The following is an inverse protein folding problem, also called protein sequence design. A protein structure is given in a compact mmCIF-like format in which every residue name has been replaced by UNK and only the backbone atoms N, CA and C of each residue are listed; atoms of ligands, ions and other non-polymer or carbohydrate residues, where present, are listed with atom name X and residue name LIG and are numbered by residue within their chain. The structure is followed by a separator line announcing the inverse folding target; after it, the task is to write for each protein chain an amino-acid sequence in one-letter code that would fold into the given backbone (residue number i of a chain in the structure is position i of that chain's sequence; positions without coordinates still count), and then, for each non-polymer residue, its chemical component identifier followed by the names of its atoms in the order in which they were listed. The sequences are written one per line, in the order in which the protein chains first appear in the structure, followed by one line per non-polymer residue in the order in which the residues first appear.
data_IF_465057745994
#
_entry.id   IF_465057745994
#
_cell.length_a   1.000
_cell.length_b   1.000
_cell.length_c   1.000
_cell.angle_alpha   90.00
_cell.angle_beta   90.00
_cell.angle_gamma   90.00
#
_symmetry.space_group_name_H-M   'P 1'
#
loop_
_entity.id
_entity.type
_entity.pdbx_description
1 polymer ?
#
# COMPACT_ATOMS: atom_id res chain seq x y z
N UNK A 1 18.79 76.06 -17.60
CA UNK A 1 19.18 74.62 -17.57
C UNK A 1 17.94 73.83 -17.81
N UNK A 2 18.07 72.40 -18.77
CA UNK A 2 16.71 71.87 -18.29
C UNK A 2 17.01 70.79 -18.37
N UNK A 3 15.96 70.61 -17.22
CA UNK A 3 15.91 69.53 -15.75
C UNK A 3 16.16 68.25 -16.47
N UNK A 4 16.82 67.13 -15.67
CA UNK A 4 17.02 65.84 -15.99
C UNK A 4 16.07 64.88 -16.44
N UNK A 5 15.13 65.45 -16.15
CA UNK A 5 13.64 64.83 -16.46
C UNK A 5 13.32 65.21 -18.11
N UNK A 6 13.64 66.00 -18.27
CA UNK A 6 12.91 66.49 -19.89
C UNK A 6 14.24 65.83 -20.60
N UNK A 7 15.77 65.77 -20.22
CA UNK A 7 16.72 64.91 -20.81
C UNK A 7 16.25 63.35 -21.10
N UNK A 8 15.58 62.68 -19.82
CA UNK A 8 15.59 61.71 -19.95
C UNK A 8 14.07 61.11 -20.74
N UNK A 9 13.04 61.79 -20.29
CA UNK A 9 11.56 62.02 -21.63
C UNK A 9 12.55 62.13 -22.97
N UNK A 10 13.25 63.09 -23.55
CA UNK A 10 13.79 63.26 -24.63
C UNK A 10 14.66 61.75 -25.41
N UNK A 11 15.45 61.28 -24.53
CA UNK A 11 15.94 60.34 -24.92
C UNK A 11 14.76 58.92 -25.03
N UNK A 12 14.09 58.85 -24.03
CA UNK A 12 12.87 57.62 -24.35
C UNK A 12 11.76 57.95 -25.12
N UNK A 13 11.75 59.16 -25.48
CA UNK A 13 10.98 59.73 -27.09
C UNK A 13 11.65 59.35 -28.15
N UNK A 14 12.87 59.70 -28.40
CA UNK A 14 14.61 59.27 -28.81
C UNK A 14 13.89 58.15 -29.62
N UNK A 15 14.23 57.07 -28.49
CA UNK A 15 14.05 55.64 -28.86
C UNK A 15 13.08 54.81 -29.16
N UNK A 16 11.78 55.71 -28.84
CA UNK A 16 10.56 54.54 -28.93
C UNK A 16 10.50 54.18 -30.76
N UNK A 17 11.23 52.67 -30.39
CA UNK A 17 10.62 51.93 -32.08
C UNK A 17 9.22 51.81 -32.23
N UNK A 18 8.89 51.60 -33.74
CA UNK A 18 7.47 51.64 -33.94
C UNK A 18 7.29 50.40 -33.04
N UNK A 19 5.45 50.65 -32.82
CA UNK A 19 5.01 49.36 -31.92
C UNK A 19 5.34 47.59 -32.22
N UNK A 20 5.54 47.47 -34.25
CA UNK A 20 5.21 46.32 -34.65
C UNK A 20 7.10 45.92 -34.41
N UNK A 21 8.29 47.08 -34.88
CA UNK A 21 9.15 46.34 -34.37
C UNK A 21 9.43 46.08 -32.48
N UNK A 22 9.07 46.62 -31.53
CA UNK A 22 8.88 46.38 -30.46
C UNK A 22 8.30 45.02 -29.91
N UNK A 23 6.63 44.72 -30.68
CA UNK A 23 6.10 43.48 -30.77
C UNK A 23 7.27 42.56 -31.28
N UNK A 24 8.06 42.46 -31.97
CA UNK A 24 8.85 41.84 -32.91
C UNK A 24 9.86 41.24 -31.91
N UNK A 25 10.62 42.59 -31.54
CA UNK A 25 11.44 42.12 -30.59
C UNK A 25 11.27 41.11 -29.46
N UNK A 26 10.17 42.09 -28.68
CA UNK A 26 9.83 41.23 -27.34
C UNK A 26 9.14 39.72 -27.76
N UNK A 27 8.75 39.46 -29.07
CA UNK A 27 8.77 38.20 -29.89
C UNK A 27 9.71 37.10 -29.65
N UNK A 28 10.83 37.88 -30.12
CA UNK A 28 12.15 37.79 -30.47
C UNK A 28 12.97 36.70 -28.99
N UNK A 29 12.78 37.88 -28.10
CA UNK A 29 13.68 37.73 -26.38
C UNK A 29 12.84 37.00 -26.18
N UNK A 30 11.55 36.63 -26.41
CA UNK A 30 10.67 36.02 -25.83
C UNK A 30 10.57 34.08 -26.33
N UNK A 31 11.03 34.41 -27.25
CA UNK A 31 11.36 32.77 -27.92
C UNK A 31 12.61 32.53 -28.01
N UNK A 32 14.03 33.38 -27.74
CA UNK A 32 15.10 33.02 -27.41
C UNK A 32 15.00 32.03 -25.72
N UNK A 33 14.13 33.28 -25.14
CA UNK A 33 14.22 32.71 -23.56
C UNK A 33 13.62 31.53 -23.29
N UNK A 34 12.68 31.37 -24.16
CA UNK A 34 11.33 29.55 -24.23
C UNK A 34 12.58 28.80 -24.51
N UNK A 35 13.54 28.91 -25.93
CA UNK A 35 14.84 27.84 -26.31
C UNK A 35 15.63 27.48 -25.56
N UNK A 36 16.18 29.04 -24.54
CA UNK A 36 17.36 28.40 -23.88
C UNK A 36 16.91 27.60 -22.93
N UNK A 37 15.12 27.62 -21.90
CA UNK A 37 14.88 27.14 -20.72
C UNK A 37 14.67 25.93 -21.07
N UNK A 38 14.17 25.53 -22.55
CA UNK A 38 13.91 23.94 -22.80
C UNK A 38 15.44 23.18 -23.17
N UNK A 39 16.18 24.21 -23.55
CA UNK A 39 17.70 23.54 -23.37
C UNK A 39 18.29 23.22 -22.38
N UNK A 40 18.53 23.93 -21.34
CA UNK A 40 18.33 23.73 -19.82
C UNK A 40 17.41 22.65 -19.15
N UNK A 41 16.58 22.21 -19.26
CA UNK A 41 15.52 21.16 -19.41
C UNK A 41 16.11 19.57 -19.74
N UNK A 42 16.22 19.52 -21.01
CA UNK A 42 16.65 18.98 -22.07
C UNK A 42 18.34 18.29 -20.96
N UNK A 43 19.53 19.26 -21.18
CA UNK A 43 20.65 19.39 -20.57
C UNK A 43 20.48 18.35 -18.96
N UNK A 44 19.36 19.19 -18.42
CA UNK A 44 19.05 18.24 -16.50
C UNK A 44 18.62 16.92 -17.48
N UNK A 45 17.36 16.60 -18.21
CA UNK A 45 17.17 15.17 -18.45
C UNK A 45 18.45 14.63 -18.81
N UNK A 46 18.99 14.26 -19.73
CA UNK A 46 19.98 13.91 -20.43
C UNK A 46 21.36 13.76 -19.03
N UNK A 47 21.50 14.55 -18.05
CA UNK A 47 22.02 14.12 -16.80
C UNK A 47 21.44 13.03 -15.93
N UNK A 48 20.23 13.25 -16.00
CA UNK A 48 19.31 12.18 -15.11
C UNK A 48 19.54 10.82 -15.69
N UNK A 49 19.06 10.62 -17.27
CA UNK A 49 19.52 9.22 -17.84
C UNK A 49 20.95 9.20 -17.80
N UNK A 50 21.86 9.73 -17.85
CA UNK A 50 23.20 8.94 -17.84
C UNK A 50 24.01 8.85 -16.74
N UNK A 51 23.19 9.66 -15.70
CA UNK A 51 24.12 9.21 -14.22
C UNK A 51 23.38 8.67 -13.14
N UNK A 52 21.59 8.04 -13.78
CA UNK A 52 20.81 7.98 -13.04
C UNK A 52 20.45 8.33 -11.51
N UNK A 53 21.18 9.53 -11.37
CA UNK A 53 20.77 10.30 -10.11
C UNK A 53 20.65 12.17 -10.32
N UNK A 54 19.71 12.55 -8.86
CA UNK A 54 19.27 13.49 -9.33
C UNK A 54 19.22 14.25 -7.43
N UNK A 55 19.89 15.28 -7.12
CA UNK A 55 20.12 15.71 -5.91
C UNK A 55 20.86 15.23 -4.84
N UNK A 56 22.21 14.51 -5.32
CA UNK A 56 22.70 13.42 -4.46
C UNK A 56 21.83 11.77 -4.62
N UNK A 57 20.87 11.77 -4.67
CA UNK A 57 19.93 10.56 -4.42
C UNK A 57 20.14 9.70 -5.93
N UNK A 58 20.52 8.01 -5.72
CA UNK A 58 20.45 7.92 -6.81
C UNK A 58 19.21 7.03 -6.79
N UNK A 59 18.41 7.83 -8.04
CA UNK A 59 16.78 7.24 -8.64
C UNK A 59 16.82 5.40 -9.00
N UNK A 60 17.87 4.69 -9.59
CA UNK A 60 17.82 3.73 -9.59
C UNK A 60 17.78 2.67 -8.18
N UNK A 61 18.41 2.86 -6.93
CA UNK A 61 18.45 2.75 -6.01
C UNK A 61 17.10 2.97 -5.32
N UNK A 62 16.84 3.68 -5.44
CA UNK A 62 15.09 4.09 -4.84
C UNK A 62 14.12 3.32 -5.04
N UNK A 63 14.41 3.59 -6.49
CA UNK A 63 13.29 2.74 -7.25
C UNK A 63 13.34 1.46 -7.08
N UNK A 64 14.79 0.46 -7.35
CA UNK A 64 14.83 -0.92 -6.47
C UNK A 64 14.01 -0.81 -5.04
N UNK A 65 14.44 -0.22 -4.23
CA UNK A 65 14.18 -0.26 -2.98
C UNK A 65 12.56 -0.40 -2.56
N UNK A 66 11.67 0.72 -3.46
CA UNK A 66 10.41 0.92 -3.32
C UNK A 66 9.74 -0.49 -4.24
N UNK A 67 10.36 -0.88 -5.46
CA UNK A 67 9.54 -2.00 -6.07
C UNK A 67 10.07 -3.44 -5.49
N UNK A 68 11.32 -3.22 -4.74
CA UNK A 68 11.40 -4.86 -4.20
C UNK A 68 11.06 -4.96 -2.91
N UNK A 69 10.03 -5.64 -2.81
CA UNK A 69 9.58 -6.65 -1.66
C UNK A 69 10.53 -7.44 -1.35
N UNK A 70 11.17 -8.03 0.29
CA UNK A 70 12.25 -8.99 0.47
C UNK A 70 10.57 -9.86 1.05
N UNK A 71 10.29 -10.90 0.45
CA UNK A 71 9.41 -11.48 1.05
C UNK A 71 10.03 -12.92 1.76
N UNK A 72 10.38 -13.03 3.28
CA UNK A 72 10.78 -14.61 3.82
C UNK A 72 9.81 -15.40 3.86
N UNK A 73 10.18 -16.39 3.01
CA UNK A 73 9.31 -17.42 2.66
C UNK A 73 9.92 -18.47 3.71
N UNK A 74 8.79 -18.67 4.92
CA UNK A 74 9.86 -19.60 6.33
C UNK A 74 9.83 -21.48 5.23
N UNK A 75 10.71 -21.96 5.67
CA UNK A 75 10.44 -23.26 4.92
C UNK A 75 9.81 -24.43 5.45
N UNK A 76 9.33 -25.03 4.71
CA UNK A 76 8.14 -26.22 5.71
C UNK A 76 9.07 -27.01 6.29
N UNK A 77 8.93 -27.32 7.42
CA UNK A 77 9.52 -28.57 8.63
C UNK A 77 9.17 -29.68 8.21
N UNK A 78 9.74 -30.77 8.02
CA UNK A 78 9.49 -32.31 7.45
C UNK A 78 8.62 -32.75 8.27
N UNK A 79 8.15 -33.83 7.87
CA UNK A 79 7.16 -35.26 8.69
C UNK A 79 7.90 -35.70 9.65
N UNK A 80 7.60 -35.87 10.69
CA UNK A 80 8.12 -37.22 11.48
C UNK A 80 7.39 -38.13 11.44
N UNK A 81 7.74 -39.13 11.10
CA UNK A 81 7.00 -40.77 11.21
C UNK A 81 7.68 -41.52 12.53
N UNK A 82 6.56 -42.27 13.06
CA UNK A 82 6.65 -43.47 13.68
C UNK A 82 7.46 -44.54 13.13
N UNK A 83 7.89 -45.83 13.76
CA UNK A 83 8.33 -47.13 13.22
C UNK A 83 7.40 -47.99 11.79
N UNK A 84 6.61 -47.41 11.76
CA UNK A 84 5.74 -47.82 10.88
C UNK A 84 5.39 -47.14 10.15
N UNK A 85 5.90 -45.68 9.59
CA UNK A 85 5.80 -44.93 8.46
C UNK A 85 4.29 -44.14 8.81
N UNK A 86 3.70 -43.96 9.76
CA UNK A 86 2.45 -43.08 10.37
C UNK A 86 3.45 -41.75 10.84
N UNK A 87 2.67 -40.70 10.21
CA UNK A 87 3.13 -39.01 11.12
C UNK A 87 2.43 -39.04 12.33
N UNK A 88 3.69 -38.81 12.56
CA UNK A 88 3.23 -37.67 14.23
C UNK A 88 3.06 -36.78 14.29
N UNK A 89 3.97 -35.93 13.34
CA UNK A 89 3.90 -34.54 12.88
C UNK A 89 4.32 -33.83 11.76
N UNK A 90 3.17 -33.23 11.18
CA UNK A 90 3.38 -33.03 9.86
C UNK A 90 3.09 -31.21 10.13
N UNK A 91 3.82 -30.87 8.57
CA UNK A 91 3.17 -29.15 8.67
C UNK A 91 2.18 -29.14 7.67
N UNK A 92 1.31 -28.43 8.59
CA UNK A 92 -0.32 -28.06 8.07
C UNK A 92 -0.48 -26.36 7.57
N UNK A 93 -0.70 -26.04 6.67
CA UNK A 93 -1.13 -24.99 6.14
C UNK A 93 -2.37 -24.45 7.42
N UNK A 94 -2.67 -23.12 7.86
CA UNK A 94 -3.24 -22.91 8.74
C UNK A 94 -3.81 -21.45 8.41
N UNK A 95 -4.47 -20.64 8.52
CA UNK A 95 -5.03 -19.55 7.99
C UNK A 95 -5.41 -18.93 9.26
N UNK A 96 -4.98 -17.47 9.46
CA UNK A 96 -5.14 -16.22 10.17
C UNK A 96 -6.10 -15.00 9.69
N UNK A 97 -7.15 -14.85 10.51
CA UNK A 97 -8.26 -13.73 10.47
C UNK A 97 -7.96 -12.59 10.70
N UNK A 98 -7.55 -11.59 10.13
CA UNK A 98 -7.58 -10.09 10.49
C UNK A 98 -9.29 -9.39 9.51
N UNK A 99 -9.53 -7.92 10.15
CA UNK A 99 -10.27 -7.29 9.38
C UNK A 99 -9.37 -5.91 8.59
N UNK A 100 -10.42 -5.70 7.88
CA UNK A 100 -9.29 -3.69 7.43
C UNK A 100 -10.93 -3.29 7.93
N UNK A 101 -10.62 -2.38 8.76
CA UNK A 101 -11.90 -1.35 9.25
C UNK A 101 -11.12 0.59 8.83
N UNK A 102 -10.02 0.97 8.08
CA UNK A 102 -9.74 1.86 7.04
C UNK A 102 -11.13 2.17 6.47
N UNK A 103 -11.91 3.27 6.54
CA UNK A 103 -13.08 3.88 5.59
C UNK A 103 -12.49 4.53 4.25
N UNK A 104 -10.95 4.97 4.30
CA UNK A 104 -10.76 5.16 2.97
C UNK A 104 -10.35 3.93 2.28
N UNK A 105 -10.22 2.77 2.74
CA UNK A 105 -9.91 1.49 2.04
C UNK A 105 -10.92 1.17 0.69
N UNK A 106 -10.75 1.59 -0.50
CA UNK A 106 -12.20 1.65 -1.61
C UNK A 106 -11.32 1.08 -2.60
N UNK A 107 -12.04 0.33 -3.33
CA UNK A 107 -11.19 -0.19 -4.71
C UNK A 107 -11.29 1.15 -5.77
N UNK A 108 -10.87 0.93 -6.58
CA UNK A 108 -10.85 1.90 -7.77
C UNK A 108 -11.94 1.94 -8.86
N UNK A 109 -12.46 1.13 -8.47
CA UNK A 109 -14.36 1.48 -8.38
C UNK A 109 -15.20 2.37 -7.68
N UNK A 110 -14.47 2.75 -6.58
CA UNK A 110 -15.22 2.97 -5.59
C UNK A 110 -15.62 1.79 -4.33
N UNK A 111 -16.19 0.27 -4.74
CA UNK A 111 -16.63 -0.61 -3.91
C UNK A 111 -15.36 -0.34 -2.44
N UNK A 112 -16.35 -0.91 -1.53
CA UNK A 112 -16.15 -1.04 -0.20
C UNK A 112 -15.59 -1.79 0.37
N UNK A 113 -13.93 -1.88 0.74
CA UNK A 113 -13.18 -3.11 0.89
C UNK A 113 -12.89 -3.14 2.55
N UNK A 114 -13.70 -2.83 3.01
CA UNK A 114 -13.69 -2.51 4.85
C UNK A 114 -14.66 -2.87 5.60
N UNK A 115 -14.98 -3.65 6.68
CA UNK A 115 -16.26 -4.23 7.49
C UNK A 115 -16.52 -2.76 8.05
N UNK A 116 -17.84 -2.44 7.24
CA UNK A 116 -19.05 -1.39 8.26
C UNK A 116 -19.74 -1.54 9.43
N UNK A 117 -19.47 -0.58 10.13
CA UNK A 117 -20.24 -0.40 11.28
C UNK A 117 -21.08 -1.47 11.32
N UNK A 118 -22.26 -1.07 10.31
CA UNK A 118 -23.72 -1.60 10.58
C UNK A 118 -23.36 -3.25 10.45
N UNK A 119 -22.28 -3.82 10.06
CA UNK A 119 -21.94 -5.28 9.87
C UNK A 119 -20.96 -6.12 11.32
N UNK A 120 -20.80 -4.95 11.85
CA UNK A 120 -20.09 -6.00 13.10
C UNK A 120 -20.89 -7.02 14.09
N UNK A 121 -22.16 -6.53 13.96
CA UNK A 121 -23.00 -7.76 14.56
C UNK A 121 -22.63 -8.89 14.25
N UNK A 122 -22.91 -8.81 12.57
CA UNK A 122 -23.08 -10.15 12.27
C UNK A 122 -21.55 -10.46 11.55
N UNK A 123 -20.62 -10.07 11.67
CA UNK A 123 -19.20 -10.46 11.90
C UNK A 123 -19.18 -11.19 13.37
N UNK A 124 -19.32 -10.70 14.37
CA UNK A 124 -19.46 -10.78 15.41
C UNK A 124 -20.25 -12.68 15.64
N UNK A 125 -21.39 -12.84 15.16
CA UNK A 125 -22.25 -13.67 15.21
C UNK A 125 -21.06 -14.99 14.47
N UNK A 126 -20.61 -15.19 13.22
CA UNK A 126 -19.76 -15.70 12.25
C UNK A 126 -18.94 -15.49 13.38
N UNK A 127 -17.94 -15.14 13.85
CA UNK A 127 -16.89 -15.71 14.31
C UNK A 127 -17.15 -16.34 15.69
N UNK A 128 -18.59 -16.09 16.07
CA UNK A 128 -18.65 -16.45 17.15
C UNK A 128 -19.17 -17.79 17.03
N UNK A 129 -19.72 -18.36 16.20
CA UNK A 129 -19.85 -19.61 15.49
C UNK A 129 -18.98 -20.51 15.12
N UNK A 130 -17.88 -20.59 14.00
CA UNK A 130 -16.85 -20.82 13.68
C UNK A 130 -15.66 -21.07 14.48
N UNK A 131 -15.12 -19.63 15.42
CA UNK A 131 -14.07 -19.42 16.14
C UNK A 131 -14.34 -19.78 17.67
N UNK A 132 -15.49 -20.44 18.73
CA UNK A 132 -15.57 -19.90 19.42
C UNK A 132 -15.30 -18.73 20.19
N UNK A 133 -15.45 -17.57 19.14
CA UNK A 133 -14.91 -16.19 20.27
C UNK A 133 -16.22 -15.05 20.65
N UNK A 134 -16.17 -14.45 21.84
CA UNK A 134 -16.67 -13.80 22.03
C UNK A 134 -17.13 -12.53 21.12
N UNK A 135 -18.54 -12.19 21.06
CA UNK A 135 -19.09 -11.34 20.51
C UNK A 135 -18.88 -10.23 20.63
N UNK A 136 -18.90 -9.65 21.96
CA UNK A 136 -18.28 -8.30 22.54
C UNK A 136 -17.14 -8.15 22.08
N UNK A 137 -16.22 -9.04 22.16
CA UNK A 137 -14.59 -8.96 22.35
C UNK A 137 -14.34 -8.56 20.35
N UNK A 138 -15.23 -9.29 19.49
CA UNK A 138 -15.02 -9.10 17.74
C UNK A 138 -15.18 -7.68 17.89
N UNK A 139 -16.62 -7.27 18.67
CA UNK A 139 -16.95 -5.61 18.36
C UNK A 139 -16.01 -5.30 18.65
N UNK A 140 -15.36 -5.30 19.64
CA UNK A 140 -14.08 -4.06 20.22
C UNK A 140 -13.06 -4.20 19.91
N UNK A 141 -12.69 -4.69 18.79
CA UNK A 141 -11.87 -5.50 17.53
C UNK A 141 -11.90 -4.44 16.79
N UNK A 142 -13.14 -4.94 16.23
CA UNK A 142 -13.60 -3.57 15.11
C UNK A 142 -13.81 -2.20 15.12
N UNK A 143 -14.33 -1.78 16.47
CA UNK A 143 -14.03 -0.91 16.89
C UNK A 143 -12.87 0.71 17.21
N UNK A 144 -11.98 -0.37 17.27
CA UNK A 144 -10.69 0.32 17.25
C UNK A 144 -10.19 1.71 16.40
N UNK A 145 -9.88 2.93 17.20
CA UNK A 145 -9.70 3.95 16.61
C UNK A 145 -8.37 3.67 15.51
N UNK A 146 -7.64 4.45 14.73
CA UNK A 146 -6.60 4.78 14.26
C UNK A 146 -5.50 3.65 13.80
N UNK A 147 -6.74 2.44 13.82
CA UNK A 147 -5.96 1.39 12.97
C UNK A 147 -6.70 0.69 11.27
N UNK A 148 -5.52 1.16 11.06
CA UNK A 148 -6.49 0.13 9.11
C UNK A 148 -6.87 -0.58 9.27
N UNK A 149 -5.87 -1.68 10.12
CA UNK A 149 -6.28 -3.39 9.82
C UNK A 149 -6.51 -3.79 11.54
N UNK A 150 -7.07 -4.66 12.12
CA UNK A 150 -7.39 -5.65 13.34
C UNK A 150 -7.07 -7.22 12.95
N UNK A 151 -6.39 -7.94 14.14
CA UNK A 151 -6.85 -9.30 14.21
C UNK A 151 -7.30 -9.72 15.52
N UNK A 152 -7.62 -10.85 15.59
CA UNK A 152 -8.47 -11.70 16.54
C UNK A 152 -8.00 -12.07 17.70
N UNK A 153 -6.49 -12.05 17.92
CA UNK A 153 -5.26 -12.91 18.97
C UNK A 153 -5.53 -14.12 18.44
N UNK A 154 -5.75 -15.04 19.79
CA UNK A 154 -4.96 -16.62 19.51
C UNK A 154 -6.11 -17.62 18.57
N UNK A 155 -7.55 -16.92 18.88
CA UNK A 155 -8.63 -17.70 18.23
C UNK A 155 -8.88 -17.15 16.86
N UNK A 156 -8.24 -16.02 16.35
CA UNK A 156 -7.89 -15.78 15.00
C UNK A 156 -6.80 -16.42 14.14
N UNK A 157 -5.90 -16.98 15.02
CA UNK A 157 -4.84 -17.90 14.63
C UNK A 157 -4.96 -18.93 14.39
N UNK A 158 -4.31 -19.51 13.20
CA UNK A 158 -4.25 -21.28 12.77
C UNK A 158 -5.50 -21.68 12.67
N UNK A 159 -6.23 -21.10 12.35
CA UNK A 159 -7.78 -21.40 11.34
C UNK A 159 -7.52 -22.15 10.67
N UNK A 160 -8.35 -23.08 10.77
CA UNK A 160 -8.23 -24.52 9.85
C UNK A 160 -8.78 -24.19 7.95
N UNK A 161 -8.69 -24.24 7.17
CA UNK A 161 -9.12 -24.69 5.85
C UNK A 161 -10.65 -24.72 5.64
N UNK A 162 -11.24 -25.42 6.51
CA UNK A 162 -12.71 -25.73 6.35
C UNK A 162 -13.63 -24.74 6.96
N UNK A 163 -13.00 -24.36 8.08
CA UNK A 163 -13.35 -23.40 8.61
C UNK A 163 -13.29 -22.03 8.25
N UNK A 164 -12.16 -21.81 7.61
CA UNK A 164 -11.82 -20.63 6.66
C UNK A 164 -12.64 -20.56 5.47
N UNK A 165 -13.37 -21.46 5.13
CA UNK A 165 -13.52 -21.30 3.78
C UNK A 165 -15.68 -21.30 3.92
N UNK A 166 -15.71 -22.02 5.68
CA UNK A 166 -17.42 -21.74 6.20
C UNK A 166 -17.50 -20.09 6.34
N UNK A 167 -16.28 -19.55 7.00
CA UNK A 167 -16.37 -18.70 7.28
C UNK A 167 -16.64 -17.38 5.88
N UNK A 168 -15.67 -17.43 4.82
CA UNK A 168 -15.87 -16.45 3.82
C UNK A 168 -17.45 -16.62 3.16
N UNK A 169 -17.67 -17.86 3.06
CA UNK A 169 -18.89 -18.18 2.34
C UNK A 169 -19.84 -17.95 3.07
N UNK A 170 -20.30 -17.67 4.43
CA UNK A 170 -21.38 -17.11 5.23
C UNK A 170 -21.06 -15.84 5.21
N UNK A 171 -19.60 -14.55 5.47
CA UNK A 171 -19.40 -13.68 5.27
C UNK A 171 -20.24 -13.22 3.72
N UNK A 172 -19.87 -13.76 2.73
CA UNK A 172 -19.92 -13.29 1.10
C UNK A 172 -21.21 -13.18 0.92
N UNK A 173 -22.29 -14.76 1.43
CA UNK A 173 -23.75 -14.76 1.24
C UNK A 173 -23.86 -12.83 2.08
N UNK A 174 -23.40 -12.59 3.00
CA UNK A 174 -24.00 -11.93 3.59
C UNK A 174 -23.74 -10.24 2.97
N UNK A 175 -22.86 -10.29 2.07
CA UNK A 175 -21.89 -9.35 1.30
C UNK A 175 -21.17 -8.22 1.91
N UNK A 176 -20.53 -8.80 2.90
CA UNK A 176 -19.83 -8.09 3.91
C UNK A 176 -17.91 -8.77 3.43
N UNK A 177 -17.44 -7.03 3.07
CA UNK A 177 -16.29 -7.59 2.46
C UNK A 177 -15.30 -6.61 3.98
N UNK A 178 -13.64 -6.83 3.44
CA UNK A 178 -12.67 -6.74 4.49
C UNK A 178 -12.42 -7.07 5.42
N UNK A 179 -13.10 -8.50 5.63
CA UNK A 179 -12.61 -9.63 5.68
C UNK A 179 -11.22 -10.38 5.53
N UNK A 180 -10.00 -10.70 5.81
CA UNK A 180 -9.52 -11.57 5.01
C UNK A 180 -8.19 -12.61 5.53
N UNK A 181 -7.55 -13.10 5.00
CA UNK A 181 -7.12 -14.66 5.82
C UNK A 181 -5.31 -14.48 5.14
N UNK A 182 -5.12 -14.81 5.66
CA UNK A 182 -3.19 -15.09 5.45
C UNK A 182 -2.94 -16.08 5.82
N UNK A 183 -2.19 -16.82 4.80
CA UNK A 183 -1.73 -17.90 5.38
C UNK A 183 -0.47 -18.40 6.28
N UNK A 184 -0.33 -18.76 7.22
CA UNK A 184 0.41 -19.23 8.05
C UNK A 184 1.05 -20.90 7.76
N UNK A 185 2.41 -21.25 8.60
CA UNK A 185 2.60 -22.80 8.54
C UNK A 185 2.16 -23.60 10.15
N UNK A 186 1.53 -24.11 10.14
CA UNK A 186 1.51 -24.42 11.55
C UNK A 186 2.02 -25.81 11.76
N UNK A 187 1.79 -26.37 12.76
CA UNK A 187 2.23 -27.98 12.95
C UNK A 187 1.02 -29.17 13.43
N UNK A 188 1.00 -30.12 12.40
CA UNK A 188 -0.54 -30.81 12.89
C UNK A 188 0.02 -32.23 13.60
N UNK A 189 -0.42 -32.36 14.82
CA UNK A 189 -0.19 -33.94 15.26
C UNK A 189 -1.40 -34.86 15.27
N UNK A 190 -1.63 -35.30 14.07
CA UNK A 190 -2.84 -36.21 13.76
C UNK A 190 -2.96 -37.23 14.99
N UNK A 191 -1.80 -37.86 15.73
CA UNK A 191 -2.28 -38.34 16.66
C UNK A 191 -2.43 -37.43 18.53
N UNK A 192 -3.00 -36.32 17.86
CA UNK A 192 -3.53 -35.75 18.95
C UNK A 192 -2.10 -35.28 19.97
N UNK A 193 -2.10 -35.14 21.37
CA UNK A 193 -1.06 -34.38 22.18
C UNK A 193 -0.18 -35.30 22.31
N UNK A 194 -0.18 -36.53 21.79
CA UNK A 194 1.03 -37.57 21.83
C UNK A 194 2.71 -36.85 21.44
N UNK A 195 3.35 -36.89 22.15
CA UNK A 195 4.90 -36.59 21.98
C UNK A 195 4.82 -35.23 21.60
N UNK A 196 4.23 -34.52 21.86
CA UNK A 196 3.62 -32.76 21.03
C UNK A 196 4.65 -32.12 22.09
N UNK A 197 5.10 -32.23 23.01
CA UNK A 197 6.04 -32.16 24.20
C UNK A 197 7.80 -32.16 23.95
N UNK A 198 7.45 -33.11 22.94
CA UNK A 198 8.96 -33.17 22.50
C UNK A 198 9.32 -32.95 21.08
N UNK A 199 8.29 -32.49 20.61
CA UNK A 199 8.60 -32.33 18.91
C UNK A 199 7.66 -30.84 18.47
#
# INVERSE_FOLDING_TARGET
MKTMKEKIIRFAIKNRKSPMENRRRVGKSLSLLAVFLFAVFLVNFAVIIGTGSKFGVNLVKEAARVHQTTRTVPAKRGTIYDRNGTPIAEDATSYNVYAVIDKEYKSANGEILYVEESQYNKVAEVFHKYLDMEESYVKEQLSQPNLKQVSFGAKGNGITYANMMSIKNDLEAAKIEGIDFTTSPNRSYPNGQFASSFI
#
